data_IF_533024647648
#
_entry.id   IF_533024647648
#
_cell.length_a   1.000
_cell.length_b   1.000
_cell.length_c   1.000
_cell.angle_alpha   90.00
_cell.angle_beta   90.00
_cell.angle_gamma   90.00
#
_symmetry.space_group_name_H-M   'P 1'
#
loop_
_entity.id
_entity.type
_entity.pdbx_description
1 polymer ?
#
# COMPACT_ATOMS: atom_id res chain seq x y z
N UNK A 1 -38.33 -69.02 7.42
CA UNK A 1 -38.12 -67.79 6.16
C UNK A 1 -37.15 -67.04 7.23
N UNK A 2 -36.34 -66.98 6.95
CA UNK A 2 -34.85 -66.56 7.59
C UNK A 2 -34.72 -65.00 6.55
N UNK A 3 -34.67 -63.61 7.50
CA UNK A 3 -34.40 -62.59 7.49
C UNK A 3 -32.75 -62.03 7.45
N UNK A 4 -32.05 -62.19 6.91
CA UNK A 4 -30.69 -61.83 7.13
C UNK A 4 -30.79 -59.76 6.81
N UNK A 5 -30.04 -59.66 8.15
CA UNK A 5 -29.42 -58.00 8.23
C UNK A 5 -27.84 -57.99 8.17
N UNK A 6 -27.54 -57.07 6.97
CA UNK A 6 -26.07 -56.96 7.10
C UNK A 6 -25.88 -55.49 7.77
N UNK A 7 -25.05 -55.53 8.73
CA UNK A 7 -24.30 -54.59 9.44
C UNK A 7 -23.33 -53.63 8.31
N UNK A 8 -23.79 -52.53 8.19
CA UNK A 8 -23.29 -51.16 7.34
C UNK A 8 -22.36 -50.90 8.26
N UNK A 9 -20.84 -51.15 7.54
CA UNK A 9 -19.83 -50.23 8.17
C UNK A 9 -19.61 -49.18 7.82
N UNK A 10 -19.96 -47.68 8.10
CA UNK A 10 -19.36 -46.54 8.01
C UNK A 10 -18.25 -46.70 8.70
N UNK A 11 -17.20 -46.14 7.51
CA UNK A 11 -15.99 -45.55 7.85
C UNK A 11 -15.96 -44.07 7.80
N UNK A 12 -15.77 -43.34 8.70
CA UNK A 12 -15.66 -41.81 9.12
C UNK A 12 -14.27 -41.65 8.97
N UNK A 13 -14.49 -41.22 7.58
CA UNK A 13 -12.85 -40.40 7.15
C UNK A 13 -12.69 -39.18 8.05
N UNK A 14 -11.74 -38.62 8.94
CA UNK A 14 -11.51 -37.95 9.41
C UNK A 14 -10.71 -37.00 8.50
N UNK A 15 -10.99 -36.62 7.72
CA UNK A 15 -10.00 -35.51 7.14
C UNK A 15 -9.45 -34.22 7.92
N UNK A 16 -8.55 -34.31 8.57
CA UNK A 16 -7.52 -33.02 9.62
C UNK A 16 -7.00 -32.21 8.17
N UNK A 17 -7.87 -31.24 7.93
CA UNK A 17 -7.08 -30.34 7.31
C UNK A 17 -6.65 -29.21 8.46
N UNK A 18 -5.41 -29.63 8.60
CA UNK A 18 -4.43 -28.37 9.19
C UNK A 18 -4.02 -27.55 8.38
N UNK A 19 -5.35 -26.69 8.20
CA UNK A 19 -4.89 -25.20 7.28
C UNK A 19 -3.67 -24.69 8.20
N UNK A 20 -2.41 -24.61 7.77
CA UNK A 20 -1.48 -23.89 8.43
C UNK A 20 -1.85 -22.45 8.21
N UNK A 21 -2.09 -22.15 8.93
CA UNK A 21 -2.02 -20.31 8.77
C UNK A 21 -0.97 -19.46 8.72
N UNK A 22 0.02 -19.34 7.37
CA UNK A 22 0.97 -19.06 7.22
C UNK A 22 0.47 -18.05 6.21
N UNK A 23 -0.34 -17.02 6.75
CA UNK A 23 -0.90 -15.88 5.81
C UNK A 23 0.42 -15.62 4.91
N UNK A 24 0.37 -14.73 3.65
CA UNK A 24 1.51 -14.75 2.85
C UNK A 24 2.17 -13.76 3.07
N UNK A 25 3.30 -13.34 3.79
CA UNK A 25 4.39 -12.61 4.36
C UNK A 25 3.87 -11.55 3.39
N UNK A 26 3.61 -10.05 4.04
CA UNK A 26 3.23 -9.13 2.69
C UNK A 26 4.92 -8.63 2.17
N UNK A 27 4.58 -9.09 0.75
CA UNK A 27 6.08 -8.84 0.42
C UNK A 27 5.84 -7.08 -0.03
N UNK A 28 6.93 -6.25 0.36
CA UNK A 28 7.63 -5.02 -0.54
C UNK A 28 7.28 -4.97 -1.72
N UNK A 29 6.27 -4.44 -2.19
CA UNK A 29 5.94 -4.17 -3.66
C UNK A 29 7.30 -3.52 -4.01
N UNK A 30 8.11 -4.11 -5.09
CA UNK A 30 9.12 -3.84 -6.54
C UNK A 30 8.56 -2.51 -7.15
N UNK A 31 9.55 -2.08 -7.77
CA UNK A 31 9.53 -0.36 -8.41
C UNK A 31 8.88 -1.42 -9.73
N UNK A 32 8.58 -2.65 -10.18
CA UNK A 32 8.01 -2.83 -11.54
C UNK A 32 6.28 -3.17 -11.29
N UNK A 33 6.41 -3.83 -10.08
CA UNK A 33 5.08 -3.77 -9.13
C UNK A 33 4.33 -2.49 -9.31
N UNK A 34 4.80 -1.39 -8.69
CA UNK A 34 4.19 -0.57 -8.51
C UNK A 34 3.82 0.55 -9.95
N UNK A 35 5.04 0.44 -10.84
CA UNK A 35 5.07 0.82 -12.23
C UNK A 35 3.45 -0.04 -12.50
N UNK A 36 3.79 -1.49 -12.73
CA UNK A 36 2.33 -1.68 -13.41
C UNK A 36 0.60 -1.38 -12.72
N UNK A 37 1.04 -1.37 -11.19
CA UNK A 37 -0.23 -0.85 -10.77
C UNK A 37 -0.51 0.76 -11.23
N UNK A 38 -0.05 1.84 -10.90
CA UNK A 38 0.19 2.82 -11.60
C UNK A 38 -0.02 2.91 -12.92
N UNK A 39 0.40 2.45 -13.98
CA UNK A 39 -0.20 2.23 -15.48
C UNK A 39 -1.66 1.79 -15.32
N UNK A 40 -2.25 0.33 -14.46
CA UNK A 40 -3.26 0.05 -14.83
C UNK A 40 -4.51 0.93 -14.28
N UNK A 41 -4.11 1.78 -12.55
CA UNK A 41 -5.17 2.70 -12.14
C UNK A 41 -4.54 4.25 -12.28
N UNK A 42 -3.57 4.74 -12.97
CA UNK A 42 -3.49 6.20 -13.64
C UNK A 42 -4.66 7.28 -13.25
N UNK A 43 -5.83 6.57 -14.20
CA UNK A 43 -7.23 7.53 -13.76
C UNK A 43 -7.69 7.55 -12.55
N UNK A 44 -7.60 6.50 -11.92
CA UNK A 44 -8.28 6.45 -10.08
C UNK A 44 -7.24 6.85 -9.38
N UNK A 45 -5.81 7.34 -9.70
CA UNK A 45 -5.01 7.51 -8.63
C UNK A 45 -4.64 9.29 -9.44
N UNK A 46 -4.97 9.81 -10.37
CA UNK A 46 -5.06 11.39 -10.40
C UNK A 46 -6.24 11.76 -10.41
N UNK A 47 -7.77 11.21 -10.05
CA UNK A 47 -8.62 11.41 -9.22
C UNK A 47 -8.88 11.65 -7.90
N UNK A 48 -7.84 10.85 -7.38
CA UNK A 48 -7.58 10.32 -5.75
C UNK A 48 -7.05 11.37 -5.84
N UNK A 49 -5.90 12.23 -6.65
CA UNK A 49 -4.99 13.78 -5.95
C UNK A 49 -5.91 14.65 -6.14
N UNK A 50 -6.58 14.98 -6.80
CA UNK A 50 -7.59 15.71 -6.99
C UNK A 50 -8.95 15.84 -5.98
N UNK A 51 -8.92 15.14 -4.71
CA UNK A 51 -10.04 14.77 -4.31
C UNK A 51 -8.42 14.75 -2.48
N UNK A 52 -7.62 14.76 -2.80
CA UNK A 52 -6.96 14.93 -1.34
C UNK A 52 -6.38 16.77 -1.25
N UNK A 53 -6.62 17.22 -0.09
CA UNK A 53 -6.04 18.91 0.45
C UNK A 53 -7.26 19.69 -0.10
N UNK A 54 -8.68 18.79 -0.04
CA UNK A 54 -9.78 19.88 0.38
C UNK A 54 -10.43 19.08 1.21
N UNK A 55 -10.39 19.42 2.36
CA UNK A 55 -10.35 18.59 3.87
C UNK A 55 -10.48 17.97 4.23
N UNK A 56 -9.46 16.78 3.45
CA UNK A 56 -8.93 15.26 3.42
C UNK A 56 -8.04 15.53 3.54
N UNK A 57 -6.88 15.24 4.81
CA UNK A 57 -5.32 15.30 5.06
C UNK A 57 -4.96 13.67 4.88
N UNK A 58 -5.57 12.82 5.30
CA UNK A 58 -4.88 11.38 4.98
C UNK A 58 -6.23 10.08 5.39
N UNK A 59 -6.36 9.25 4.42
CA UNK A 59 -7.53 8.32 4.27
C UNK A 59 -6.38 6.95 4.43
N UNK A 60 -6.99 5.98 5.96
CA UNK A 60 -6.02 4.76 5.76
C UNK A 60 -6.46 3.58 5.87
N UNK A 61 -6.71 2.34 5.29
CA UNK A 61 -7.15 1.10 5.36
C UNK A 61 -6.53 0.31 7.14
N UNK A 62 -7.17 0.30 8.01
CA UNK A 62 -6.48 -0.32 9.58
C UNK A 62 -7.35 -1.51 9.74
N UNK A 63 -6.70 -2.79 9.63
CA UNK A 63 -7.46 -3.81 9.98
C UNK A 63 -8.93 -3.55 9.16
N UNK A 64 -9.28 -3.62 7.68
CA UNK A 64 -10.52 -3.46 7.06
C UNK A 64 -11.37 -2.38 7.51
N UNK A 65 -11.08 -1.31 8.28
CA UNK A 65 -11.47 -0.47 8.85
C UNK A 65 -11.06 1.06 8.09
N UNK A 66 -11.93 1.95 7.85
CA UNK A 66 -11.57 3.42 6.95
C UNK A 66 -11.04 4.32 7.96
N UNK A 67 -10.04 4.77 7.85
CA UNK A 67 -9.98 5.72 9.64
C UNK A 67 -9.60 6.90 7.77
N UNK A 68 -9.82 8.39 8.75
CA UNK A 68 -9.79 9.56 8.05
C UNK A 68 -9.09 10.67 8.85
N UNK A 69 -8.73 11.71 8.01
CA UNK A 69 -8.08 12.98 8.63
C UNK A 69 -8.52 13.84 8.48
N UNK A 70 -8.94 15.13 8.43
CA UNK A 70 -9.13 15.72 9.97
C UNK A 70 -10.98 13.83 10.15
N UNK A 71 -11.38 14.16 11.70
CA UNK A 71 -12.24 13.53 12.08
C UNK A 71 -13.21 14.64 11.40
N UNK A 72 -14.84 13.62 10.41
CA UNK A 72 -15.49 14.79 10.01
C UNK A 72 -15.12 15.08 8.33
N UNK A 73 -14.12 14.44 8.17
CA UNK A 73 -13.95 14.73 7.10
C UNK A 73 -15.38 14.23 5.71
N UNK A 74 -15.37 14.89 4.51
CA UNK A 74 -16.36 14.41 3.54
C UNK A 74 -16.42 13.13 3.57
N UNK A 75 -17.60 12.03 4.07
CA UNK A 75 -17.92 10.81 3.84
C UNK A 75 -18.17 10.37 2.30
N UNK A 76 -18.45 11.07 1.47
CA UNK A 76 -18.60 10.79 0.30
C UNK A 76 -17.00 10.59 -0.77
N UNK A 77 -15.87 11.51 -0.13
CA UNK A 77 -14.54 11.79 -1.01
C UNK A 77 -13.86 10.71 -0.22
N UNK A 78 -14.03 10.67 1.24
CA UNK A 78 -13.44 9.53 2.12
C UNK A 78 -13.80 7.97 1.76
N UNK A 79 -14.63 7.86 0.89
CA UNK A 79 -15.45 6.39 0.06
C UNK A 79 -14.75 6.58 -1.35
N UNK A 80 -14.65 7.05 -2.08
CA UNK A 80 -14.15 7.68 -3.09
C UNK A 80 -12.40 6.95 -3.03
N UNK A 81 -11.70 7.81 -1.94
CA UNK A 81 -10.07 7.64 -1.56
C UNK A 81 -10.06 5.80 -1.37
N UNK A 82 -10.49 5.64 -0.55
CA UNK A 82 -10.64 4.42 0.58
C UNK A 82 -11.38 3.21 -0.73
N UNK A 83 -12.14 3.52 -1.88
CA UNK A 83 -12.17 2.61 -2.99
C UNK A 83 -10.69 2.89 -3.35
N UNK A 84 -10.36 3.73 -4.24
CA UNK A 84 -8.88 3.73 -4.67
C UNK A 84 -7.91 3.00 -4.39
N UNK A 85 -7.46 3.30 -2.88
CA UNK A 85 -6.97 2.38 -1.65
C UNK A 85 -7.20 1.00 -1.93
N UNK A 86 -8.45 0.49 -1.72
CA UNK A 86 -8.80 -1.46 -1.81
C UNK A 86 -8.42 -1.50 -3.51
N UNK A 87 -8.39 -1.01 -4.64
CA UNK A 87 -8.50 -1.62 -5.73
C UNK A 87 -7.02 -1.60 -6.28
N UNK A 88 -6.05 0.08 -5.60
CA UNK A 88 -4.27 -0.42 -6.24
C UNK A 88 -3.93 -1.04 -5.18
N UNK A 89 -4.71 -1.81 -3.96
CA UNK A 89 -3.40 -2.34 -2.85
C UNK A 89 -2.98 -1.32 -2.02
N UNK A 90 -2.76 -0.21 -2.23
CA UNK A 90 -2.31 0.92 -0.85
C UNK A 90 -3.31 0.86 0.39
N UNK A 91 -2.03 1.15 1.23
CA UNK A 91 -2.70 1.20 2.28
C UNK A 91 -3.35 2.46 2.90
N UNK A 92 -2.78 3.83 2.48
CA UNK A 92 -2.87 4.95 3.04
C UNK A 92 -2.48 5.86 1.57
N UNK A 93 -3.35 7.01 1.33
CA UNK A 93 -2.88 8.25 0.79
C UNK A 93 -2.70 9.15 1.74
N UNK A 94 -2.16 10.18 1.83
CA UNK A 94 -1.62 11.17 2.06
C UNK A 94 -1.13 12.73 1.84
N UNK A 95 -1.93 13.74 1.74
CA UNK A 95 -1.47 14.80 1.46
C UNK A 95 -0.48 15.39 2.38
N UNK A 96 0.60 16.35 1.46
CA UNK A 96 1.46 17.31 2.85
C UNK A 96 2.49 16.59 2.86
N UNK A 97 3.46 16.88 4.01
CA UNK A 97 4.68 16.70 4.73
C UNK A 97 4.51 15.46 5.29
N UNK A 98 5.15 14.45 5.01
CA UNK A 98 5.38 13.02 5.73
C UNK A 98 6.85 12.42 5.34
N UNK A 99 7.57 12.94 6.05
CA UNK A 99 9.20 13.02 6.15
C UNK A 99 9.77 13.89 6.95
N UNK A 100 10.99 13.39 7.12
CA UNK A 100 12.08 14.35 8.01
C UNK A 100 12.37 15.66 7.65
N UNK A 101 12.32 16.09 6.47
CA UNK A 101 12.29 17.23 5.85
C UNK A 101 10.93 17.70 5.17
N UNK A 102 10.66 18.72 4.88
CA UNK A 102 9.05 19.70 4.50
C UNK A 102 9.29 19.25 2.76
N UNK A 103 8.77 17.95 2.24
CA UNK A 103 8.28 18.46 1.17
C UNK A 103 7.23 19.26 1.04
N UNK A 104 6.90 19.86 -0.34
CA UNK A 104 5.76 20.79 -0.84
C UNK A 104 4.75 20.27 -0.36
N UNK A 105 3.56 21.33 0.32
CA UNK A 105 2.22 20.36 1.10
C UNK A 105 1.38 20.07 -0.10
N UNK A 106 2.03 20.19 -1.16
CA UNK A 106 1.28 19.43 -2.84
C UNK A 106 1.29 18.46 -2.62
N UNK A 107 2.32 17.55 -2.50
CA UNK A 107 2.20 16.08 -2.86
C UNK A 107 1.69 15.23 -2.10
N UNK A 108 0.82 13.91 -3.13
CA UNK A 108 0.31 13.15 -2.27
C UNK A 108 0.63 12.02 -2.64
N UNK A 109 0.64 11.10 -1.66
CA UNK A 109 1.49 10.02 -1.33
C UNK A 109 0.66 8.73 -1.00
N UNK A 110 0.48 7.78 -1.83
CA UNK A 110 0.46 6.50 -1.61
C UNK A 110 1.12 5.48 -1.20
N UNK A 111 0.93 4.94 -0.15
CA UNK A 111 2.09 4.16 0.66
C UNK A 111 1.73 2.49 0.75
N UNK A 112 1.87 1.98 -0.09
CA UNK A 112 1.74 0.25 -0.05
C UNK A 112 2.25 -0.35 0.98
N UNK A 113 3.59 0.07 1.37
CA UNK A 113 4.23 -0.40 2.29
C UNK A 113 3.79 0.57 3.31
N UNK A 114 3.73 0.10 4.70
CA UNK A 114 3.88 1.07 6.13
C UNK A 114 4.94 0.54 7.55
N UNK A 115 5.20 1.17 7.68
CA UNK A 115 5.84 0.85 9.38
C UNK A 115 5.04 -0.35 9.98
N UNK A 116 6.13 -0.98 10.12
CA UNK A 116 5.63 -2.35 11.26
C UNK A 116 5.03 -3.36 10.60
N UNK A 117 4.59 -3.30 8.90
CA UNK A 117 4.38 -4.20 8.65
C UNK A 117 5.76 -5.15 7.63
N UNK A 118 5.81 -6.07 8.58
CA UNK A 118 7.28 -7.06 8.23
C UNK A 118 8.48 -6.94 9.08
N UNK A 119 8.21 -5.85 10.42
CA UNK A 119 9.23 -5.52 10.87
C UNK A 119 10.54 -4.58 10.58
N UNK A 120 9.92 -3.63 9.40
CA UNK A 120 10.55 -2.84 8.76
C UNK A 120 10.10 -1.59 8.75
N UNK A 121 11.10 -0.93 9.26
CA UNK A 121 10.73 0.92 8.94
C UNK A 121 10.67 1.67 8.26
N UNK A 122 10.83 1.10 7.10
CA UNK A 122 10.34 1.70 5.83
C UNK A 122 9.06 1.81 5.14
N UNK A 123 8.95 2.83 4.52
CA UNK A 123 7.54 3.05 3.54
C UNK A 123 7.88 3.05 2.24
N UNK A 124 6.91 2.42 1.40
CA UNK A 124 7.25 2.27 -0.04
C UNK A 124 5.64 2.65 -0.92
N UNK A 125 6.00 3.42 -2.06
CA UNK A 125 4.58 3.47 -2.63
C UNK A 125 4.49 4.63 -3.93
N UNK A 126 3.41 5.11 -4.31
CA UNK A 126 3.42 6.43 -5.44
C UNK A 126 3.53 7.09 -5.02
N UNK A 127 3.92 8.13 -5.35
CA UNK A 127 3.98 9.80 -5.21
C UNK A 127 3.59 10.51 -6.57
N UNK A 128 2.82 11.13 -6.28
CA UNK A 128 2.54 12.55 -6.77
C UNK A 128 3.18 13.54 -6.61
N UNK A 129 4.13 14.34 -7.18
CA UNK A 129 4.69 15.77 -6.95
C UNK A 129 5.10 16.78 -7.39
N UNK A 130 4.90 17.69 -8.22
CA UNK A 130 4.88 18.53 -8.79
C UNK A 130 5.72 19.47 -8.49
N UNK A 131 6.58 19.39 -7.26
CA UNK A 131 7.48 20.25 -7.01
C UNK A 131 9.08 18.99 -6.73
N UNK A 132 8.64 17.88 -7.02
CA UNK A 132 9.58 16.97 -6.51
C UNK A 132 11.72 17.56 -6.67
N UNK A 133 12.41 17.23 -5.84
CA UNK A 133 13.66 17.41 -5.81
C UNK A 133 13.99 16.59 -6.48
N UNK A 134 14.82 17.69 -7.66
CA UNK A 134 15.89 16.08 -8.68
C UNK A 134 17.24 15.54 -7.49
N UNK A 135 17.35 16.01 -7.14
CA UNK A 135 18.50 15.63 -5.84
C UNK A 135 17.65 14.39 -5.20
N UNK A 136 16.49 14.15 -4.91
CA UNK A 136 16.43 12.62 -4.34
C UNK A 136 16.10 12.02 -5.49
N UNK A 137 16.33 12.46 -6.50
CA UNK A 137 15.74 11.04 -7.75
C UNK A 137 16.82 10.12 -8.23
N UNK A 138 16.40 8.84 -8.10
CA UNK A 138 17.46 7.75 -8.05
C UNK A 138 16.61 7.02 -9.99
N UNK A 139 17.58 6.01 -10.43
CA UNK A 139 17.35 5.53 -11.11
C UNK A 139 16.14 4.06 -11.08
N UNK A 140 16.45 3.03 -9.78
CA UNK A 140 15.79 2.29 -9.37
C UNK A 140 15.68 2.36 -8.16
N UNK A 141 14.78 2.27 -7.13
CA UNK A 141 14.46 2.21 -5.84
C UNK A 141 15.07 1.17 -4.82
N UNK A 142 14.29 -0.07 -5.51
CA UNK A 142 14.74 -1.55 -5.12
C UNK A 142 16.17 -1.74 -5.10
N UNK A 143 16.74 -0.65 -6.40
CA UNK A 143 18.90 -1.48 -6.64
C UNK A 143 19.00 -0.36 -5.31
N UNK A 144 18.58 1.14 -5.13
CA UNK A 144 18.99 1.96 -3.99
C UNK A 144 19.16 0.98 -2.60
N UNK A 145 17.95 0.62 -1.86
CA UNK A 145 17.59 -0.04 -0.90
C UNK A 145 18.64 -1.28 -1.05
N UNK A 146 18.65 -2.07 -1.41
CA UNK A 146 19.49 -3.17 -1.62
C UNK A 146 20.95 -2.81 -1.31
N UNK A 147 21.41 -1.43 -2.08
CA UNK A 147 22.87 -1.30 -1.77
C UNK A 147 23.27 -1.43 0.21
N UNK A 148 22.43 -0.96 0.91
CA UNK A 148 22.54 -1.24 2.35
C UNK A 148 23.25 0.21 2.68
N UNK A 149 23.10 1.21 2.24
CA UNK A 149 23.93 2.56 2.19
C UNK A 149 23.23 2.88 4.19
N UNK A 150 23.67 2.81 5.10
CA UNK A 150 23.55 3.29 6.47
C UNK A 150 23.25 4.51 6.89
N UNK A 151 22.49 4.91 6.01
CA UNK A 151 22.11 6.10 5.91
C UNK A 151 20.80 6.27 6.82
N UNK A 152 20.92 6.55 7.81
CA UNK A 152 19.42 6.66 8.43
C UNK A 152 18.84 7.67 7.88
N UNK A 153 17.22 7.66 7.99
CA UNK A 153 16.44 8.68 6.85
C UNK A 153 16.49 9.10 5.94
N UNK A 154 16.74 8.37 4.75
CA UNK A 154 16.85 8.11 3.89
C UNK A 154 15.86 8.13 2.99
N UNK A 155 15.17 9.56 1.79
CA UNK A 155 14.08 9.44 0.80
C UNK A 155 14.77 9.54 -0.30
N UNK A 156 14.60 8.43 -1.28
CA UNK A 156 14.53 8.51 -2.72
C UNK A 156 13.33 8.25 -3.68
N UNK A 157 13.27 9.52 -4.68
CA UNK A 157 12.68 8.90 -5.70
C UNK A 157 12.77 8.45 -6.96
N UNK A 158 11.60 7.63 -7.98
CA UNK A 158 12.11 7.56 -9.06
C UNK A 158 10.89 7.94 -9.87
N UNK A 159 11.54 8.66 -11.25
CA UNK A 159 9.94 9.20 -11.92
C UNK A 159 10.11 8.03 -12.74
N UNK A 160 8.22 8.27 -12.82
CA UNK A 160 7.83 7.20 -13.68
C UNK A 160 6.79 8.07 -15.02
N UNK A 161 6.46 9.11 -14.39
CA UNK A 161 5.87 10.07 -15.48
C UNK A 161 5.92 11.35 -15.20
N UNK A 162 5.35 12.35 -15.64
CA UNK A 162 5.26 13.67 -15.65
C UNK A 162 5.42 14.53 -13.90
N UNK A 163 4.78 14.12 -13.05
CA UNK A 163 5.11 14.85 -11.85
C UNK A 163 4.18 13.33 -11.18
N UNK A 164 4.63 11.96 -11.14
CA UNK A 164 4.25 10.60 -10.48
C UNK A 164 5.71 9.80 -10.64
N UNK A 165 5.81 9.68 -9.04
CA UNK A 165 7.29 8.97 -8.92
C UNK A 165 6.76 7.43 -8.04
N UNK A 166 7.58 6.80 -8.09
CA UNK A 166 8.08 5.88 -7.00
C UNK A 166 8.56 6.40 -5.70
N UNK A 167 8.56 6.23 -4.84
CA UNK A 167 9.13 6.75 -3.73
C UNK A 167 9.62 5.33 -2.54
N UNK A 168 10.58 5.58 -2.16
CA UNK A 168 10.96 4.43 -0.53
C UNK A 168 11.72 5.51 0.23
N UNK A 169 10.93 5.33 1.05
CA UNK A 169 11.95 6.33 2.57
C UNK A 169 12.46 4.86 3.62
N UNK A 170 13.55 5.01 4.05
CA UNK A 170 14.42 4.09 4.53
C UNK A 170 14.67 4.59 6.09
N UNK A 171 14.46 3.48 7.05
CA UNK A 171 14.79 4.14 8.45
C UNK A 171 15.52 2.88 9.19
#
# INVERSE_FOLDING_TARGET
MRSSATPGVFAALGLSLALAACGPKAKVPSDADLLATYQAHKPQLQAAVSDMGRGVDQVSLKGGKVVAEPKGADAARVARLAEVLRRTGARSVAAGETGPEASPKTAVRFAFLVPGALGSKSIKGLVYDPAANPQDQVRDTDAFARRGEKARFVYVERRIDQDWYIYQWLD
#
